data_IF_246636959794
#
_entry.id   IF_246636959794
#
_cell.length_a   1.000
_cell.length_b   1.000
_cell.length_c   1.000
_cell.angle_alpha   90.00
_cell.angle_beta   90.00
_cell.angle_gamma   90.00
#
_symmetry.space_group_name_H-M   'P 1'
#
loop_
_entity.id
_entity.type
_entity.pdbx_description
1 polymer ?
#
# COMPACT_ATOMS: atom_id res chain seq x y z
N UNK A 1 -4.70 6.12 -15.65
CA UNK A 1 -3.66 5.41 -15.40
C UNK A 1 -4.03 4.26 -16.37
N UNK A 2 -2.45 3.82 -17.10
CA UNK A 2 -2.36 2.70 -17.92
C UNK A 2 -3.02 1.25 -16.62
N UNK A 3 -3.52 0.50 -17.47
CA UNK A 3 -3.67 -0.80 -16.75
C UNK A 3 -2.43 -1.81 -16.83
N UNK A 4 -1.66 -1.32 -16.80
CA UNK A 4 -0.44 -2.60 -16.13
C UNK A 4 -0.28 -2.53 -14.99
N UNK A 5 -0.22 -3.84 -14.66
CA UNK A 5 0.03 -4.76 -13.61
C UNK A 5 1.13 -4.44 -13.14
N UNK A 6 2.56 -4.04 -13.32
CA UNK A 6 3.45 -3.90 -13.13
C UNK A 6 3.87 -2.76 -13.11
N UNK A 7 4.77 -1.85 -11.93
CA UNK A 7 5.23 -1.08 -12.04
C UNK A 7 6.66 -0.91 -11.53
N UNK A 8 7.37 -0.41 -12.09
CA UNK A 8 9.08 -0.21 -11.66
C UNK A 8 9.22 1.11 -11.04
N UNK A 9 9.83 1.13 -10.11
CA UNK A 9 10.52 2.42 -9.53
C UNK A 9 11.98 2.30 -9.12
N UNK A 10 12.85 3.58 -8.92
CA UNK A 10 14.11 3.51 -8.08
C UNK A 10 14.43 2.67 -6.86
N UNK A 11 15.25 1.81 -7.24
CA UNK A 11 15.05 1.29 -5.32
C UNK A 11 16.18 2.19 -4.83
N UNK A 12 15.95 2.87 -3.21
CA UNK A 12 16.31 3.08 -2.32
C UNK A 12 15.84 2.88 -1.11
N UNK A 13 16.34 2.64 0.10
CA UNK A 13 16.34 1.94 1.16
C UNK A 13 15.04 2.29 1.81
N UNK A 14 14.24 3.78 1.52
CA UNK A 14 12.70 4.32 1.65
C UNK A 14 11.87 3.85 1.07
N UNK A 15 12.32 3.26 -0.22
CA UNK A 15 11.36 2.79 -1.44
C UNK A 15 10.80 1.70 -0.78
N UNK A 16 12.08 0.86 -0.82
CA UNK A 16 12.39 -0.57 -0.57
C UNK A 16 11.45 -1.34 0.96
N UNK A 17 11.67 -0.46 1.97
CA UNK A 17 11.07 -0.17 2.95
C UNK A 17 9.27 -0.39 2.95
N UNK A 18 8.74 0.91 1.94
CA UNK A 18 7.77 1.17 1.89
C UNK A 18 6.50 -0.14 1.17
N UNK A 19 7.55 -0.67 0.07
CA UNK A 19 7.21 -1.64 -0.81
C UNK A 19 7.23 -3.02 0.49
N UNK A 20 7.92 -3.19 1.34
CA UNK A 20 7.90 -4.42 2.14
C UNK A 20 6.90 -4.43 2.94
N UNK A 21 6.26 -3.18 3.29
CA UNK A 21 4.90 -2.60 4.19
C UNK A 21 4.23 -3.09 3.30
N UNK A 22 4.08 -2.53 2.22
CA UNK A 22 2.39 -2.47 1.26
C UNK A 22 2.66 -4.23 0.74
N UNK A 23 3.86 -4.87 0.71
CA UNK A 23 3.41 -6.46 0.97
C UNK A 23 3.00 -6.99 2.05
N UNK A 24 3.14 -7.06 2.97
CA UNK A 24 3.12 -7.27 4.09
C UNK A 24 1.41 -7.13 4.74
N UNK A 25 0.86 -5.73 3.86
CA UNK A 25 -0.66 -5.48 4.51
C UNK A 25 -1.37 -6.22 3.76
N UNK A 26 -0.76 -6.84 2.76
CA UNK A 26 -1.12 -7.38 1.10
C UNK A 26 -1.63 -6.20 0.20
N UNK A 27 -1.30 -4.88 0.08
CA UNK A 27 -1.51 -3.91 -0.58
C UNK A 27 -1.00 -4.56 -2.23
N UNK A 28 0.21 -4.91 -2.57
CA UNK A 28 0.69 -5.59 -3.67
C UNK A 28 1.08 -6.64 -3.22
N UNK A 29 1.13 -7.81 -4.70
CA UNK A 29 1.03 -9.26 -4.67
C UNK A 29 2.57 -9.61 -4.99
N UNK A 30 3.78 -8.40 -5.42
CA UNK A 30 4.58 -9.62 -5.45
C UNK A 30 5.94 -8.05 -5.17
N UNK A 31 6.98 -8.13 -4.79
CA UNK A 31 8.30 -7.17 -5.20
C UNK A 31 8.97 -8.02 -5.27
N UNK A 32 9.94 -7.69 -7.15
CA UNK A 32 11.69 -8.00 -6.76
C UNK A 32 12.79 -6.69 -7.40
N UNK A 33 13.54 -7.06 -7.07
CA UNK A 33 14.51 -5.94 -7.81
C UNK A 33 15.03 -6.75 -8.71
N UNK A 34 15.12 -5.25 -9.66
CA UNK A 34 15.94 -5.90 -10.94
C UNK A 34 16.81 -4.68 -10.95
N UNK A 35 18.02 -4.88 -11.68
CA UNK A 35 19.08 -4.09 -11.83
C UNK A 35 18.71 -3.85 -13.69
N UNK A 36 19.25 -2.86 -14.03
CA UNK A 36 19.11 -2.53 -15.29
C UNK A 36 20.80 -1.03 -15.65
N UNK A 37 21.70 -1.33 -15.76
CA UNK A 37 22.29 -0.97 -16.90
C UNK A 37 22.97 -0.20 -15.57
N UNK A 38 23.13 -0.97 -14.32
CA UNK A 38 24.21 -0.76 -13.35
C UNK A 38 22.85 0.07 -12.07
N UNK A 39 21.77 0.67 -12.38
CA UNK A 39 20.97 1.36 -11.34
C UNK A 39 20.20 0.09 -11.34
N UNK A 40 19.71 0.18 -9.60
CA UNK A 40 18.63 -0.87 -9.42
C UNK A 40 17.49 -0.03 -9.29
N UNK A 41 16.51 -1.42 -9.55
CA UNK A 41 15.19 -0.53 -9.36
C UNK A 41 14.39 -1.56 -8.70
N UNK A 42 12.85 -1.81 -8.33
CA UNK A 42 12.39 -2.40 -7.93
C UNK A 42 10.87 -2.53 -8.77
N UNK A 43 10.46 -3.81 -9.12
CA UNK A 43 9.21 -4.42 -9.77
C UNK A 43 8.52 -4.72 -8.92
N UNK A 44 7.36 -4.08 -8.59
CA UNK A 44 6.35 -4.26 -7.96
C UNK A 44 4.73 -4.55 -9.00
N UNK A 45 4.08 -5.98 -8.37
CA UNK A 45 3.05 -6.37 -9.18
C UNK A 45 1.96 -5.95 -8.38
N UNK A 46 1.10 -5.41 -9.26
CA UNK A 46 -0.26 -5.60 -8.07
C UNK A 46 -1.16 -5.80 -8.29
N UNK A 47 -1.83 -6.28 -7.41
CA UNK A 47 -3.24 -7.08 -7.44
C UNK A 47 -4.55 -7.23 -8.42
N UNK A 48 -4.42 -8.14 -9.26
CA UNK A 48 -5.22 -8.09 -10.37
C UNK A 48 -6.62 -8.54 -9.58
N UNK A 49 -7.56 -8.02 -9.58
CA UNK A 49 -9.16 -8.33 -9.35
C UNK A 49 -9.97 -8.40 -10.64
N UNK A 50 -10.35 -9.01 -11.15
CA UNK A 50 -11.08 -9.29 -12.17
C UNK A 50 -12.63 -9.63 -11.87
N UNK A 51 -13.01 -8.47 -11.54
CA UNK A 51 -14.82 -8.52 -11.52
C UNK A 51 -15.32 -8.57 -12.73
N UNK A 52 -16.12 -9.58 -12.80
CA UNK A 52 -17.11 -10.00 -13.95
C UNK A 52 -17.95 -8.56 -14.11
N UNK A 53 -18.19 -7.81 -13.58
CA UNK A 53 -19.22 -6.51 -13.93
C UNK A 53 -18.63 -5.36 -13.14
N UNK A 54 -17.44 -5.15 -14.51
CA UNK A 54 -16.52 -3.18 -13.30
C UNK A 54 -15.62 -3.59 -13.52
N UNK A 55 -14.37 -3.13 -13.64
CA UNK A 55 -13.26 -3.21 -13.16
C UNK A 55 -12.95 -2.57 -12.11
N UNK A 56 -12.57 -3.52 -10.88
CA UNK A 56 -12.63 -2.62 -9.27
C UNK A 56 -11.54 -2.90 -9.32
N UNK A 57 -10.60 -1.95 -9.85
CA UNK A 57 -8.99 -2.10 -9.79
C UNK A 57 -8.97 -1.84 -7.71
N UNK A 58 -8.30 -3.04 -7.49
CA UNK A 58 -7.84 -2.47 -6.06
C UNK A 58 -7.30 -1.49 -5.21
N UNK A 59 -8.07 -0.36 -5.12
CA UNK A 59 -8.06 0.93 -5.18
C UNK A 59 -7.34 1.13 -3.82
N UNK A 60 -5.80 1.52 -4.06
CA UNK A 60 -4.96 2.25 -3.08
C UNK A 60 -5.20 3.46 -3.21
N UNK A 61 -4.86 4.23 -1.98
CA UNK A 61 -5.46 4.96 -1.60
C UNK A 61 -4.01 5.62 -0.60
N UNK A 62 -3.45 6.13 -2.01
CA UNK A 62 -1.66 6.51 -1.29
C UNK A 62 -1.96 7.95 -1.43
N UNK A 63 -1.43 8.83 -0.24
CA UNK A 63 -1.39 10.10 0.26
C UNK A 63 0.09 10.19 0.67
N UNK A 64 1.19 11.28 0.13
CA UNK A 64 2.34 12.23 0.46
C UNK A 64 1.54 12.81 2.32
N UNK A 65 2.04 12.32 3.39
CA UNK A 65 1.69 13.34 4.26
C UNK A 65 2.54 14.48 4.31
N UNK A 66 3.64 14.21 4.87
CA UNK A 66 4.78 15.09 4.96
C UNK A 66 5.96 15.14 3.49
N UNK A 67 5.33 16.38 2.84
CA UNK A 67 6.36 17.03 1.48
C UNK A 67 7.19 17.64 1.91
N UNK A 68 7.97 18.10 0.98
CA UNK A 68 9.54 18.63 1.07
C UNK A 68 8.80 20.33 1.48
N UNK A 69 8.08 20.82 1.04
CA UNK A 69 7.67 22.11 1.15
C UNK A 69 6.51 22.19 2.79
N UNK A 70 6.31 21.25 3.33
CA UNK A 70 5.36 21.10 4.29
C UNK A 70 6.07 20.08 5.44
N UNK A 71 6.73 20.06 5.91
CA UNK A 71 6.89 19.03 6.97
C UNK A 71 6.70 18.84 8.27
N UNK A 72 5.97 17.62 8.08
CA UNK A 72 5.21 17.32 9.45
C UNK A 72 5.34 16.32 10.37
N UNK A 73 6.00 16.77 11.29
CA UNK A 73 6.35 16.24 12.86
C UNK A 73 5.37 16.02 14.02
N UNK A 74 5.53 14.55 14.67
CA UNK A 74 4.57 14.45 15.59
C UNK A 74 5.17 13.64 16.02
N UNK A 75 5.02 13.69 17.91
CA UNK A 75 5.34 12.49 18.80
C UNK A 75 4.43 11.75 18.58
N UNK A 76 5.23 10.65 19.49
CA UNK A 76 4.33 9.31 19.51
C UNK A 76 2.64 9.30 20.29
N UNK A 77 2.32 10.17 21.08
CA UNK A 77 1.27 10.67 21.34
C UNK A 77 0.11 10.68 20.61
N UNK A 78 0.94 11.54 19.22
CA UNK A 78 -0.25 12.39 18.43
C UNK A 78 -0.40 11.33 17.29
N UNK A 79 0.21 10.11 17.44
CA UNK A 79 0.14 9.35 16.25
C UNK A 79 -1.30 9.06 15.87
N UNK A 80 -2.15 9.22 14.70
CA UNK A 80 -3.23 8.43 14.70
C UNK A 80 -3.18 7.37 14.32
N UNK A 81 -4.38 6.75 15.28
CA UNK A 81 -4.56 5.69 15.23
C UNK A 81 -5.78 5.41 14.32
N UNK A 82 -5.39 4.68 13.30
CA UNK A 82 -6.37 4.31 12.34
C UNK A 82 -7.59 3.09 13.09
N UNK A 83 -8.98 3.01 12.72
CA UNK A 83 -9.83 2.69 13.71
C UNK A 83 -9.91 1.15 12.89
N UNK A 84 -9.26 0.14 13.51
CA UNK A 84 -10.06 -1.16 13.13
C UNK A 84 -11.73 -0.92 13.10
N UNK A 85 -12.27 -0.99 11.63
CA UNK A 85 -13.83 -1.05 11.83
C UNK A 85 -14.22 -2.24 12.34
N UNK A 86 -14.73 -2.20 13.55
CA UNK A 86 -15.48 -2.68 14.96
C UNK A 86 -16.73 -3.31 14.72
N UNK A 87 -17.47 -2.80 13.56
CA UNK A 87 -18.60 -2.92 13.01
C UNK A 87 -19.15 -4.30 12.23
N UNK A 88 -17.72 -5.26 12.53
CA UNK A 88 -17.61 -6.68 12.40
C UNK A 88 -17.95 -7.82 13.48
N UNK A 89 -18.17 -7.18 14.70
CA UNK A 89 -17.90 -7.91 15.58
C UNK A 89 -19.28 -7.91 16.68
N UNK A 90 -20.17 -7.35 16.12
CA UNK A 90 -21.46 -6.70 16.70
C UNK A 90 -22.85 -7.77 16.75
N UNK A 91 -22.39 -9.20 16.08
CA UNK A 91 -23.84 -9.55 15.16
C UNK A 91 -24.42 -11.27 16.35
N UNK A 92 -23.15 -11.31 17.63
CA UNK A 92 -23.19 -13.01 17.76
C UNK A 92 -23.40 -12.60 19.57
N UNK A 93 -24.32 -11.48 20.50
CA UNK A 93 -24.18 -11.58 21.55
C UNK A 93 -25.82 -11.42 22.11
N UNK A 94 -26.95 -11.52 20.97
CA UNK A 94 -28.20 -11.55 21.51
C UNK A 94 -28.47 -12.59 21.55
N UNK A 95 -28.20 -13.76 21.50
CA UNK A 95 -29.03 -15.70 21.99
C UNK A 95 -29.18 -15.18 23.60
N UNK A 96 -30.11 -14.85 24.12
CA UNK A 96 -30.79 -15.40 25.54
C UNK A 96 -31.66 -15.05 25.60
#
# INVERSE_FOLDING_TARGET
MTGRGTVLIPCTNITENIAKMLLREGFIENMRKHREGGNLFLVLTLPYRKNRKGSSKTRLNLKQISTPGLRIYSNYQQIPRLPIDSSLYHEDSDLT
#
